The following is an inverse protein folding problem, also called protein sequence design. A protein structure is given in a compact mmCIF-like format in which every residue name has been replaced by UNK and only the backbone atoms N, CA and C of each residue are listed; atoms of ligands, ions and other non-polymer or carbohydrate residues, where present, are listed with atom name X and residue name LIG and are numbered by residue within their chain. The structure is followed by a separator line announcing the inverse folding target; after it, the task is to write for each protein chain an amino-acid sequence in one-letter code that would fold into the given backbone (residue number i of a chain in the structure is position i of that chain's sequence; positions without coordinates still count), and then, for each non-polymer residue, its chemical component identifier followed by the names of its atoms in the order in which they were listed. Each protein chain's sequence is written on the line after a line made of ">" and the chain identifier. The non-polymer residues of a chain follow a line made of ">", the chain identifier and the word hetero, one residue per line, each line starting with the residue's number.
data_IF_422795175272
#
_entry.id   IF_422795175272
#
_cell.length_a   1.000
_cell.length_b   1.000
_cell.length_c   1.000
_cell.angle_alpha   90.00
_cell.angle_beta   90.00
_cell.angle_gamma   90.00
#
_symmetry.space_group_name_H-M   'P 1'
#
loop_
_entity.id
_entity.type
_entity.pdbx_description
1 polymer ?
#
# COMPACT_ATOMS: atom_id res chain seq x y z
N UNK A 1 31.61 34.80 -8.00
CA UNK A 1 30.39 34.37 -8.09
C UNK A 1 30.10 32.76 -7.49
N UNK A 2 30.02 32.54 -6.85
CA UNK A 2 29.89 31.25 -5.64
C UNK A 2 28.35 30.20 -6.32
N UNK A 3 28.46 29.39 -6.91
CA UNK A 3 27.11 28.91 -7.04
C UNK A 3 26.88 27.95 -5.86
N UNK A 4 26.25 28.20 -5.14
CA UNK A 4 25.39 27.29 -4.30
C UNK A 4 24.80 26.09 -5.07
N UNK A 5 25.42 24.91 -5.20
CA UNK A 5 24.86 23.49 -5.56
C UNK A 5 23.60 23.33 -4.28
N UNK A 6 22.53 24.16 -4.31
CA UNK A 6 21.27 23.46 -3.82
C UNK A 6 20.93 21.70 -3.83
N UNK A 7 21.47 21.08 -2.28
CA UNK A 7 21.93 19.75 -2.22
C UNK A 7 20.10 19.29 -2.97
N UNK A 8 19.96 18.67 -4.08
CA UNK A 8 18.62 18.33 -4.15
C UNK A 8 18.19 17.18 -3.30
N UNK A 9 17.38 17.63 -2.26
CA UNK A 9 16.13 17.09 -1.35
C UNK A 9 15.66 16.03 -2.19
N UNK A 10 15.76 14.42 -2.47
CA UNK A 10 15.66 13.56 -2.83
C UNK A 10 13.87 13.09 -1.64
N UNK A 11 14.52 13.40 -0.36
CA UNK A 11 13.45 13.36 0.46
C UNK A 11 12.37 13.94 0.28
N UNK A 12 12.53 15.52 -0.45
CA UNK A 12 11.48 16.12 -0.53
C UNK A 12 10.30 16.02 -1.94
N UNK A 13 10.93 14.82 -2.79
CA UNK A 13 10.30 14.53 -3.67
C UNK A 13 9.59 13.23 -3.50
N UNK A 14 10.16 12.52 -2.76
CA UNK A 14 9.83 11.42 -2.47
C UNK A 14 8.17 11.34 -1.63
N UNK A 15 8.41 12.34 -0.21
CA UNK A 15 6.93 12.60 0.29
C UNK A 15 6.22 13.52 -0.04
N UNK A 16 6.26 14.27 -1.10
CA UNK A 16 5.85 15.15 -1.90
C UNK A 16 4.35 14.36 -2.47
N UNK A 17 3.27 15.03 -2.35
CA UNK A 17 1.54 14.80 -2.07
C UNK A 17 0.95 14.06 -1.20
N UNK A 18 1.78 13.75 0.02
CA UNK A 18 1.25 13.54 1.16
C UNK A 18 -0.18 13.53 1.59
N UNK A 19 -1.25 13.24 1.35
CA UNK A 19 -2.25 14.25 1.81
C UNK A 19 -2.48 14.96 3.25
N UNK A 20 -2.91 16.77 3.38
CA UNK A 20 -2.53 17.08 4.63
C UNK A 20 -3.29 16.47 5.68
N UNK A 21 -2.86 16.90 6.84
CA UNK A 21 -3.19 15.96 8.55
C UNK A 21 -4.79 16.53 8.58
N UNK A 22 -5.92 15.61 8.86
CA UNK A 22 -6.70 16.01 8.85
C UNK A 22 -6.97 16.56 9.87
N UNK A 23 -7.62 18.18 10.06
CA UNK A 23 -8.27 19.25 11.15
C UNK A 23 -8.63 18.30 11.94
N UNK A 24 -8.39 18.94 13.21
CA UNK A 24 -8.67 18.92 14.53
C UNK A 24 -8.41 17.16 14.85
N UNK A 25 -7.65 16.62 14.36
CA UNK A 25 -7.24 15.15 14.67
C UNK A 25 -8.52 13.88 13.90
N UNK A 26 -9.64 14.88 13.54
CA UNK A 26 -10.92 13.95 13.24
C UNK A 26 -10.52 12.89 11.83
N UNK A 27 -9.86 11.41 11.84
CA UNK A 27 -9.71 11.21 10.26
C UNK A 27 -11.24 10.89 10.11
N UNK A 28 -11.25 10.73 8.66
CA UNK A 28 -13.04 10.59 7.53
C UNK A 28 -12.36 9.60 6.57
N UNK A 29 -13.30 9.42 6.17
CA UNK A 29 -13.17 7.94 4.59
C UNK A 29 -12.78 8.69 3.76
N UNK A 30 -12.78 10.05 3.12
CA UNK A 30 -12.11 10.52 1.92
C UNK A 30 -10.56 10.71 2.59
N UNK A 31 -10.16 11.41 3.94
CA UNK A 31 -9.14 11.44 4.07
C UNK A 31 -8.16 9.83 4.15
N UNK A 32 -8.88 9.21 4.53
CA UNK A 32 -8.39 7.21 4.63
C UNK A 32 -8.07 6.95 3.07
N UNK A 33 -8.93 7.17 2.03
CA UNK A 33 -9.18 6.92 0.73
C UNK A 33 -7.83 7.47 0.14
N UNK A 34 -7.57 8.64 0.58
CA UNK A 34 -6.43 9.64 -0.25
C UNK A 34 -5.17 9.39 0.23
N UNK A 35 -5.06 8.90 1.99
CA UNK A 35 -3.94 8.48 2.00
C UNK A 35 -3.31 7.10 2.17
N UNK A 36 -4.40 5.79 1.92
CA UNK A 36 -4.15 4.61 1.55
C UNK A 36 -3.47 4.71 -0.23
N UNK A 37 -4.24 5.44 -0.86
CA UNK A 37 -4.04 6.18 -2.67
C UNK A 37 -2.17 6.53 -2.59
N UNK A 38 -2.11 6.97 -1.30
CA UNK A 38 -0.52 7.99 -1.77
C UNK A 38 0.44 6.71 -0.85
N UNK A 39 -0.08 6.37 0.01
CA UNK A 39 0.95 5.33 0.81
C UNK A 39 1.15 3.95 -0.38
N UNK A 40 0.48 3.65 -1.31
CA UNK A 40 0.95 2.77 -2.17
C UNK A 40 1.99 3.66 -3.31
N UNK A 41 2.42 4.88 -3.52
CA UNK A 41 3.62 5.34 -3.82
C UNK A 41 4.64 5.11 -3.25
N UNK A 42 4.88 5.09 -2.16
CA UNK A 42 6.12 5.26 -1.45
C UNK A 42 6.66 3.93 -0.88
N UNK A 43 7.93 3.67 -0.55
CA UNK A 43 8.46 2.22 0.52
C UNK A 43 8.03 2.38 1.86
N UNK A 44 8.21 1.19 2.54
CA UNK A 44 8.04 0.81 3.61
C UNK A 44 8.46 1.87 4.56
N UNK A 45 10.32 2.84 4.57
CA UNK A 45 11.05 3.51 5.37
C UNK A 45 10.95 4.21 4.72
N UNK A 46 10.43 4.92 3.67
CA UNK A 46 10.20 6.24 3.41
C UNK A 46 9.35 7.78 4.11
N UNK A 47 9.93 8.72 3.75
CA UNK A 47 9.10 9.47 4.91
C UNK A 47 9.02 9.11 6.61
N UNK A 48 10.01 8.81 7.10
CA UNK A 48 10.17 8.48 8.40
C UNK A 48 9.05 8.92 9.68
N UNK A 49 8.53 9.94 9.50
CA UNK A 49 7.84 11.07 10.28
C UNK A 49 6.22 10.65 9.68
N UNK A 50 6.02 10.55 8.65
CA UNK A 50 4.74 10.13 7.78
C UNK A 50 4.06 9.08 8.05
N UNK A 51 5.25 7.96 7.32
CA UNK A 51 4.33 6.43 6.57
C UNK A 51 3.76 6.41 8.49
N UNK A 52 4.81 6.52 9.45
CA UNK A 52 4.19 5.44 10.19
C UNK A 52 2.85 5.85 11.15
N UNK A 53 2.38 7.31 11.02
CA UNK A 53 1.74 7.85 11.55
C UNK A 53 0.41 7.50 10.54
N UNK A 54 0.46 8.00 9.32
CA UNK A 54 -0.55 6.95 8.51
C UNK A 54 -0.95 5.99 8.52
N UNK A 55 -0.06 4.95 8.64
CA UNK A 55 -0.23 3.63 8.82
C UNK A 55 -1.03 3.21 10.04
N UNK A 56 -0.40 4.09 11.29
CA UNK A 56 -1.10 3.74 12.30
C UNK A 56 -2.66 4.29 12.36
N UNK A 57 -2.98 5.84 11.55
CA UNK A 57 -4.77 6.25 11.64
C UNK A 57 -5.48 6.06 11.21
N UNK A 58 -5.01 5.51 9.21
CA UNK A 58 -5.88 4.33 8.48
C UNK A 58 -6.13 3.16 8.94
N UNK A 59 -5.06 2.27 9.49
CA UNK A 59 -5.70 1.07 10.56
C UNK A 59 -6.49 1.32 11.57
N UNK A 60 -6.34 2.35 12.45
CA UNK A 60 -6.91 2.21 13.70
C UNK A 60 -9.23 2.57 12.89
N UNK A 61 -8.76 3.59 11.44
CA UNK A 61 -10.12 3.31 11.19
C UNK A 61 -10.84 3.12 10.44
N UNK A 62 -9.93 2.16 9.73
CA UNK A 62 -10.42 0.95 9.41
C UNK A 62 -11.01 0.19 10.52
N UNK A 63 -9.99 -0.35 11.89
CA UNK A 63 -10.58 -1.22 12.61
C UNK A 63 -11.99 -0.50 13.30
N UNK A 64 -12.20 0.23 13.39
CA UNK A 64 -13.47 1.05 13.78
C UNK A 64 -14.43 1.05 12.67
N UNK A 65 -14.48 0.93 10.97
CA UNK A 65 -15.14 1.17 10.65
C UNK A 65 -16.09 -0.12 10.57
N UNK A 66 -17.10 -0.81 10.66
CA UNK A 66 -18.18 -1.34 10.31
C UNK A 66 -18.60 -1.58 8.75
N UNK A 67 -18.27 -0.72 8.03
CA UNK A 67 -18.48 -1.25 6.58
C UNK A 67 -17.47 -1.60 5.95
N UNK A 68 -16.03 -1.36 6.06
CA UNK A 68 -14.88 -1.97 5.57
C UNK A 68 -14.05 -3.12 6.51
N UNK A 69 -14.39 -4.26 6.10
CA UNK A 69 -13.94 -5.60 6.24
C UNK A 69 -12.83 -6.26 5.45
N UNK A 70 -11.94 -6.49 6.21
CA UNK A 70 -10.77 -6.68 4.78
C UNK A 70 -10.52 -7.66 5.25
N UNK A 71 -10.75 -9.23 4.95
CA UNK A 71 -10.55 -10.51 4.64
C UNK A 71 -9.26 -11.10 4.23
N UNK A 72 -7.63 -11.27 4.99
CA UNK A 72 -6.31 -11.78 4.55
C UNK A 72 -6.01 -13.26 5.06
N UNK A 73 -6.77 -13.49 3.65
CA UNK A 73 -5.82 -15.41 3.37
C UNK A 73 -4.80 -15.52 3.49
N UNK A 74 -3.57 -15.83 4.55
CA UNK A 74 -1.92 -15.58 4.49
C UNK A 74 -1.83 -16.42 2.83
N UNK A 75 -2.56 -17.70 2.43
CA UNK A 75 -2.47 -18.36 1.57
C UNK A 75 -2.27 -17.81 0.29
N UNK A 76 -3.51 -16.66 0.51
CA UNK A 76 -3.72 -15.94 -0.96
C UNK A 76 -2.16 -15.19 -2.00
N UNK A 77 -1.51 -14.98 -0.50
CA UNK A 77 -0.32 -14.04 -0.65
C UNK A 77 1.00 -14.25 -0.08
N UNK A 78 1.53 -15.31 -0.98
CA UNK A 78 2.71 -15.93 -0.70
C UNK A 78 4.03 -14.87 -0.24
N UNK A 79 3.96 -13.71 -0.52
CA UNK A 79 5.54 -12.75 -0.12
C UNK A 79 5.03 -12.50 0.92
N UNK A 80 3.80 -12.55 1.57
CA UNK A 80 4.39 -12.35 3.29
C UNK A 80 4.86 -13.58 4.13
N UNK A 81 5.41 -14.56 3.55
CA UNK A 81 6.25 -15.13 4.02
C UNK A 81 7.39 -15.22 4.30
N UNK A 82 7.54 -14.03 3.26
CA UNK A 82 8.95 -13.26 2.75
C UNK A 82 8.97 -11.93 3.45
N UNK A 83 8.21 -11.19 3.89
CA UNK A 83 7.90 -9.98 3.98
C UNK A 83 7.08 -9.51 4.93
N UNK A 84 6.57 -10.05 6.32
CA UNK A 84 5.77 -9.92 6.90
C UNK A 84 4.68 -8.11 7.25
N UNK A 85 6.13 -7.76 7.04
CA UNK A 85 6.14 -6.24 7.27
C UNK A 85 4.97 -5.60 5.73
N UNK A 86 5.04 -6.26 4.95
CA UNK A 86 3.78 -6.16 3.97
C UNK A 86 2.63 -6.03 4.05
N UNK A 87 2.55 -6.60 5.48
CA UNK A 87 0.81 -7.10 5.49
C UNK A 87 -0.10 -5.61 6.01
N UNK A 88 0.36 -4.71 6.33
CA UNK A 88 -0.37 -3.25 6.28
C UNK A 88 -0.70 -2.61 5.31
N UNK A 89 0.26 -3.01 4.36
CA UNK A 89 0.15 -2.37 2.82
C UNK A 89 -0.65 -2.92 2.22
N UNK A 90 -0.58 -4.31 2.19
CA UNK A 90 -1.81 -4.76 1.37
C UNK A 90 -3.16 -4.73 2.49
N UNK A 91 -3.48 -4.72 3.67
CA UNK A 91 -4.46 -4.77 4.32
C UNK A 91 -4.90 -3.22 3.96
N UNK A 92 -4.28 -2.15 3.86
CA UNK A 92 -4.43 -0.78 3.22
C UNK A 92 -5.40 -0.77 1.62
N UNK A 93 -4.37 -1.43 1.12
CA UNK A 93 -4.75 -1.56 -0.72
C UNK A 93 -5.66 -2.10 -0.89
N UNK A 94 -6.14 -3.41 -0.01
CA UNK A 94 -7.72 -3.75 0.01
C UNK A 94 -8.70 -3.54 0.21
N UNK A 95 -8.32 -2.64 1.93
CA UNK A 95 -9.78 -1.40 1.96
C UNK A 95 -9.53 -0.59 0.86
N UNK A 96 -8.80 -0.04 0.00
CA UNK A 96 -8.96 1.22 -0.57
C UNK A 96 -9.86 0.78 -2.22
N UNK A 97 -9.79 -0.49 -2.26
CA UNK A 97 -11.02 -1.31 -3.23
C UNK A 97 -12.39 -1.21 -2.57
N UNK A 98 -12.67 -1.46 -1.71
CA UNK A 98 -13.50 -1.40 -0.78
C UNK A 98 -14.28 0.07 -1.21
N UNK A 99 -13.49 1.07 -0.16
CA UNK A 99 -13.48 2.28 -0.03
C UNK A 99 -14.07 3.07 -1.33
N UNK A 100 -13.36 2.48 -2.63
CA UNK A 100 -13.59 3.37 -3.98
C UNK A 100 -14.62 2.43 -4.83
N UNK A 101 -15.45 1.64 -4.23
CA UNK A 101 -16.40 1.00 -5.23
C UNK A 101 -15.76 0.27 -6.36
N UNK A 102 -14.23 0.06 -6.78
CA UNK A 102 -13.68 0.09 -7.93
C UNK A 102 -13.20 -1.51 -8.42
N UNK A 103 -14.13 -1.67 -9.47
CA UNK A 103 -13.70 -3.30 -10.36
C UNK A 103 -11.96 -3.12 -10.71
N UNK A 104 -11.74 -3.54 -9.25
CA UNK A 104 -10.23 -3.88 -8.76
C UNK A 104 -9.87 -5.52 -9.09
N UNK A 105 -8.95 -5.37 -10.45
CA UNK A 105 -8.53 -7.20 -10.03
C UNK A 105 -7.38 -7.17 -9.16
N UNK A 106 -7.49 -8.63 -8.65
CA UNK A 106 -6.44 -9.07 -7.48
C UNK A 106 -4.64 -9.06 -8.00
N UNK A 107 -5.37 -9.41 -9.65
CA UNK A 107 -3.32 -8.81 -9.90
C UNK A 107 -2.93 -7.63 -9.94
N UNK A 108 -3.93 -6.42 -9.69
CA UNK A 108 -3.77 -4.93 -9.48
C UNK A 108 -3.15 -4.58 -7.95
N UNK A 109 -3.80 -5.59 -7.09
CA UNK A 109 -3.27 -5.34 -5.79
C UNK A 109 -2.08 -5.68 -5.37
N UNK A 110 -1.50 -6.94 -6.15
CA UNK A 110 -0.20 -7.72 -6.07
C UNK A 110 0.77 -6.37 -6.50
N UNK A 111 0.85 -5.89 -7.63
CA UNK A 111 1.42 -5.16 -8.13
C UNK A 111 2.10 -3.87 -7.32
N UNK A 112 0.61 -3.45 -6.88
CA UNK A 112 0.81 -2.24 -5.99
C UNK A 112 1.71 -3.01 -4.48
N UNK A 113 1.03 -3.61 -4.37
CA UNK A 113 1.94 -4.20 -2.81
C UNK A 113 3.73 -4.04 -3.53
N UNK A 114 3.90 -4.87 -4.61
CA UNK A 114 5.37 -5.35 -5.50
C UNK A 114 5.91 -4.02 -5.58
N UNK A 115 4.94 -2.65 -5.96
CA UNK A 115 5.83 -1.52 -5.95
C UNK A 115 6.25 -0.84 -4.76
N UNK A 116 5.39 -1.14 -3.82
CA UNK A 116 5.59 -0.67 -2.72
C UNK A 116 7.32 -1.43 -1.91
N UNK A 117 7.13 -2.79 -1.99
CA UNK A 117 8.17 -3.52 -1.44
C UNK A 117 9.47 -3.19 -2.09
N UNK A 118 9.24 -2.93 -3.55
CA UNK A 118 10.52 -2.92 -4.56
C UNK A 118 11.37 -1.10 -3.91
N UNK A 119 10.65 -0.43 -3.32
CA UNK A 119 10.39 1.18 -3.41
C UNK A 119 10.81 0.70 -1.50
N UNK A 120 10.99 -0.13 -0.80
CA UNK A 120 11.47 0.05 0.55
C UNK A 120 12.65 -0.66 0.39
N UNK A 121 13.48 0.14 1.70
CA UNK A 121 15.03 -0.05 1.99
C UNK A 121 15.27 -1.27 2.36
N UNK A 122 16.42 -1.98 1.71
CA UNK A 122 17.09 -3.55 2.26
C UNK A 122 15.73 -4.82 2.00
N UNK A 123 14.20 -4.70 1.84
CA UNK A 123 13.16 -5.35 1.47
C UNK A 123 14.03 -6.37 0.24
N UNK A 124 13.84 -5.88 -0.72
CA UNK A 124 13.44 -6.18 -2.03
C UNK A 124 14.97 -7.64 -2.62
N UNK A 125 14.62 -8.67 -2.34
CA UNK A 125 15.71 -9.60 -3.07
C UNK A 125 15.12 -10.69 -4.12
N UNK A 126 15.93 -11.63 -4.69
CA UNK A 126 15.28 -12.20 -5.34
C UNK A 126 14.21 -13.72 -5.20
N UNK A 127 14.11 -14.02 -3.87
CA UNK A 127 13.45 -15.04 -3.30
C UNK A 127 12.13 -14.01 -3.01
N UNK A 128 12.22 -12.69 -2.23
CA UNK A 128 10.36 -12.00 -2.73
C UNK A 128 10.34 -11.80 -3.84
N UNK A 129 10.93 -11.59 -4.73
CA UNK A 129 10.44 -11.22 -6.39
C UNK A 129 9.71 -12.57 -6.71
N UNK A 130 10.18 -13.42 -6.43
CA UNK A 130 10.33 -14.81 -6.65
C UNK A 130 8.29 -15.02 -6.02
N UNK A 131 8.52 -14.90 -4.81
CA UNK A 131 6.92 -14.91 -4.13
C UNK A 131 6.12 -14.07 -5.02
N UNK A 132 6.34 -13.06 -5.31
CA UNK A 132 5.42 -11.55 -5.96
C UNK A 132 4.99 -12.46 -7.01
N UNK A 133 5.84 -13.27 -7.93
CA UNK A 133 5.23 -13.49 -9.21
C UNK A 133 4.52 -14.96 -9.30
N UNK A 134 4.56 -15.85 -7.75
CA UNK A 134 4.03 -16.73 -7.56
C UNK A 134 2.67 -15.93 -7.26
N UNK A 135 2.27 -15.03 -6.64
CA UNK A 135 1.57 -13.98 -6.04
C UNK A 135 0.16 -13.50 -7.57
N UNK A 136 1.21 -12.98 -7.90
CA UNK A 136 0.65 -12.63 -9.09
C UNK A 136 -0.06 -13.90 -10.20
N UNK A 137 0.52 -14.40 -10.35
CA UNK A 137 -0.32 -15.77 -11.34
C UNK A 137 -1.33 -16.41 -10.89
N UNK A 138 -1.49 -16.84 -9.15
CA UNK A 138 -2.52 -16.91 -7.96
C UNK A 138 -3.70 -15.83 -8.43
N UNK A 139 -3.57 -14.76 -8.24
CA UNK A 139 -3.99 -13.51 -8.54
C UNK A 139 -4.57 -13.85 -9.96
N UNK A 140 -4.32 -13.59 -11.33
CA UNK A 140 -4.50 -13.43 -12.28
C UNK A 140 -5.88 -14.87 -12.48
N UNK A 141 -5.71 -16.33 -11.69
CA UNK A 141 -6.50 -16.83 -12.13
C UNK A 141 -7.48 -16.88 -11.26
N UNK A 142 -7.53 -16.39 -9.90
CA UNK A 142 -9.05 -16.30 -9.51
C UNK A 142 -9.33 -14.99 -10.13
N UNK A 143 -8.48 -13.97 -10.45
CA UNK A 143 -9.66 -12.75 -11.66
C UNK A 143 -10.26 -13.26 -12.83
N UNK A 144 -9.70 -14.55 -13.47
CA UNK A 144 -10.01 -15.38 -14.74
C UNK A 144 -11.51 -16.11 -14.13
N UNK A 145 -11.94 -16.41 -12.81
CA UNK A 145 -12.73 -17.43 -12.26
C UNK A 145 -13.51 -16.15 -12.14
N UNK A 146 -13.83 -15.40 -11.59
CA UNK A 146 -14.85 -14.28 -11.26
C UNK A 146 -15.36 -13.71 -12.84
N UNK A 147 -14.69 -13.73 -13.49
CA UNK A 147 -14.66 -13.71 -14.74
C UNK A 147 -15.70 -14.53 -15.48
N UNK A 148 -15.88 -15.40 -15.05
CA UNK A 148 -16.50 -16.58 -15.73
C UNK A 148 -18.20 -16.86 -14.98
N UNK A 149 -18.04 -16.14 -13.57
CA UNK A 149 -19.27 -16.26 -12.77
C UNK A 149 -20.01 -15.38 -12.80
N UNK A 150 -19.64 -14.07 -13.55
CA UNK A 150 -20.37 -13.00 -13.73
C UNK A 150 -21.31 -12.96 -15.22
#
# INVERSE_FOLDING_TARGET
>A
MWAWVWPWCWACVTCSGAPEWPAQGQVHEAWVREAIAWRMQVGLEACPDVVPALDAWTLEWLSQSEEVHVDVKTADWPFLAYAPELQTVLVQRLALVKLTNSPSRQVDVVKDVRRVAKRSEGLWNAALGRAFDGAEGLARRRDQTQQKED
#
